data_IF_672604665452
#
_entry.id   IF_672604665452
#
_cell.length_a   1.000
_cell.length_b   1.000
_cell.length_c   1.000
_cell.angle_alpha   90.00
_cell.angle_beta   90.00
_cell.angle_gamma   90.00
#
_symmetry.space_group_name_H-M   'P 1'
#
loop_
_entity.id
_entity.type
_entity.pdbx_description
1 polymer ?
#
# COMPACT_ATOMS: atom_id res chain seq x y z
N UNK A 1 18.92 20.49 14.35
CA UNK A 1 17.54 20.51 13.30
C UNK A 1 16.29 20.84 13.66
N UNK A 2 16.09 21.80 13.11
CA UNK A 2 14.47 22.31 13.51
C UNK A 2 13.96 21.15 12.45
N UNK A 3 13.02 20.36 13.46
CA UNK A 3 11.97 18.81 13.41
C UNK A 3 10.83 19.23 12.46
N UNK A 4 10.42 18.65 11.09
CA UNK A 4 9.01 18.43 10.80
C UNK A 4 8.28 18.16 11.74
N UNK A 5 7.10 19.54 12.22
CA UNK A 5 5.81 19.18 12.87
C UNK A 5 4.66 19.00 12.15
N UNK A 6 4.04 17.82 12.71
CA UNK A 6 2.70 17.27 12.23
C UNK A 6 1.44 18.65 13.07
N UNK A 7 0.93 19.37 11.63
CA UNK A 7 0.19 20.07 12.62
C UNK A 7 -1.25 19.64 12.61
N UNK A 8 -1.58 18.83 12.06
CA UNK A 8 -2.82 18.26 12.30
C UNK A 8 -3.09 16.26 11.90
N UNK A 9 -3.62 15.99 12.86
CA UNK A 9 -4.03 14.13 12.24
C UNK A 9 -5.18 14.26 12.20
N UNK A 10 -5.85 13.15 11.14
CA UNK A 10 -7.03 13.31 10.94
C UNK A 10 -7.20 11.59 10.81
N UNK A 11 -7.89 10.68 11.46
CA UNK A 11 -7.88 9.26 11.92
C UNK A 11 -9.51 9.31 10.68
N UNK A 12 -9.18 8.25 9.50
CA UNK A 12 -10.56 7.58 8.66
C UNK A 12 -10.65 6.29 9.71
N UNK A 13 -12.34 6.30 9.34
CA UNK A 13 -12.67 5.23 10.25
C UNK A 13 -12.95 4.21 9.35
N UNK A 14 -13.65 4.85 7.75
CA UNK A 14 -13.74 3.83 7.11
C UNK A 14 -13.29 4.91 5.61
N UNK A 15 -12.40 4.22 4.53
CA UNK A 15 -12.24 5.25 3.27
C UNK A 15 -13.26 4.78 2.40
N UNK A 16 -14.20 5.80 2.69
CA UNK A 16 -14.91 6.41 1.42
C UNK A 16 -15.17 7.68 1.30
N UNK A 17 -15.03 7.50 -0.54
CA UNK A 17 -15.24 8.79 -0.94
C UNK A 17 -16.02 10.34 0.28
N UNK A 18 -17.14 10.31 0.49
CA UNK A 18 -17.22 11.18 1.38
C UNK A 18 -16.58 11.23 2.71
N UNK A 19 -15.99 10.56 3.35
CA UNK A 19 -15.37 10.74 4.93
C UNK A 19 -13.82 11.21 4.29
N UNK A 20 -13.45 10.88 3.10
CA UNK A 20 -12.27 11.56 2.74
C UNK A 20 -12.30 12.85 1.96
N UNK A 21 -13.35 13.28 1.49
CA UNK A 21 -13.49 14.44 1.00
C UNK A 21 -13.80 15.51 2.07
N UNK A 22 -14.72 14.96 2.86
CA UNK A 22 -14.86 15.71 4.51
C UNK A 22 -13.74 16.14 5.10
N UNK A 23 -12.84 14.72 5.48
CA UNK A 23 -11.40 15.01 6.23
C UNK A 23 -10.72 16.19 5.46
N UNK A 24 -10.20 15.75 4.26
CA UNK A 24 -9.50 16.94 2.58
C UNK A 24 -9.88 17.82 3.23
N UNK A 25 -11.03 18.33 3.54
CA UNK A 25 -12.02 19.94 3.95
C UNK A 25 -11.48 20.39 5.02
N UNK A 26 -11.34 19.37 5.81
CA UNK A 26 -10.46 20.07 7.43
C UNK A 26 -9.24 20.36 7.21
N UNK A 27 -8.43 19.65 6.20
CA UNK A 27 -6.88 19.39 5.88
C UNK A 27 -6.27 20.73 5.62
N UNK A 28 -7.42 20.95 4.17
CA UNK A 28 -7.49 22.44 3.54
C UNK A 28 -7.19 23.52 4.25
N UNK A 29 -8.15 24.08 5.66
CA UNK A 29 -7.89 24.76 6.30
C UNK A 29 -6.20 24.84 6.99
N UNK A 30 -5.47 24.32 7.09
CA UNK A 30 -4.18 23.50 8.34
C UNK A 30 -3.03 23.42 7.21
N UNK A 31 -3.02 22.98 6.11
CA UNK A 31 -2.21 22.00 5.43
C UNK A 31 -2.14 21.89 4.24
N UNK A 32 -1.09 22.11 3.23
CA UNK A 32 -1.05 21.54 1.85
C UNK A 32 -0.17 20.40 1.52
N UNK A 33 0.79 19.79 2.53
CA UNK A 33 1.60 18.60 2.22
C UNK A 33 0.96 17.55 2.91
N UNK A 34 0.53 16.72 2.53
CA UNK A 34 -0.70 15.51 3.61
C UNK A 34 -0.03 14.67 3.20
N UNK A 35 0.49 13.74 4.79
CA UNK A 35 0.94 12.30 4.68
C UNK A 35 -0.27 11.73 5.03
N UNK A 36 -0.07 10.13 3.96
CA UNK A 36 -1.49 9.41 3.75
C UNK A 36 -0.90 7.92 4.30
N UNK A 37 -1.46 7.50 5.10
CA UNK A 37 -1.14 6.25 5.82
C UNK A 37 -2.44 5.65 5.59
N UNK A 38 -2.54 4.24 5.09
CA UNK A 38 -3.93 3.75 5.07
C UNK A 38 -3.41 2.23 4.87
N UNK A 39 -4.62 1.30 5.34
CA UNK A 39 -4.20 -0.13 5.81
C UNK A 39 -3.52 -0.64 4.11
N UNK A 40 -2.88 -1.60 3.87
CA UNK A 40 -2.59 -2.13 2.61
C UNK A 40 -4.28 -3.04 1.94
N UNK A 41 -3.94 -2.95 1.01
CA UNK A 41 -5.20 -3.54 -0.10
C UNK A 41 -6.44 -3.05 0.11
N UNK A 42 -7.65 -3.84 -0.51
CA UNK A 42 -8.56 -2.82 -0.70
C UNK A 42 -9.04 -1.80 -1.62
N UNK A 43 -8.00 -1.63 -2.08
CA UNK A 43 -7.77 -0.45 -3.21
C UNK A 43 -8.09 1.08 -2.58
N UNK A 44 -8.07 1.18 -1.31
CA UNK A 44 -7.80 2.64 -0.20
C UNK A 44 -6.81 3.17 -1.24
N UNK A 45 -6.22 3.24 -1.23
CA UNK A 45 -5.12 4.51 -2.23
C UNK A 45 -5.84 4.94 -3.19
N UNK A 46 -6.23 3.98 -4.08
CA UNK A 46 -6.74 4.47 -5.01
C UNK A 46 -8.08 5.11 -5.05
N UNK A 47 -8.64 4.76 -4.24
CA UNK A 47 -10.29 5.21 -3.46
C UNK A 47 -9.65 6.84 -3.17
N UNK A 48 -8.95 6.39 -2.28
CA UNK A 48 -8.09 8.20 -1.82
C UNK A 48 -7.92 9.02 -2.72
N UNK A 49 -7.19 9.00 -4.01
CA UNK A 49 -6.41 9.60 -4.73
C UNK A 49 -7.65 9.90 -5.79
N UNK A 50 -8.63 9.20 -5.79
CA UNK A 50 -9.50 9.98 -6.57
C UNK A 50 -10.67 10.29 -6.12
N UNK A 51 -11.40 10.39 -4.78
CA UNK A 51 -11.85 11.22 -3.64
C UNK A 51 -11.30 12.14 -3.50
N UNK A 52 -9.85 12.48 -3.51
CA UNK A 52 -8.80 13.86 -3.27
C UNK A 52 -9.74 14.68 -4.73
N UNK A 53 -9.45 14.25 -5.77
CA UNK A 53 -9.74 14.71 -6.98
C UNK A 53 -10.83 15.15 -7.46
N UNK A 54 -12.19 14.23 -7.04
CA UNK A 54 -13.24 14.56 -7.16
C UNK A 54 -13.75 15.59 -5.94
N UNK A 55 -13.00 15.99 -4.81
CA UNK A 55 -13.24 16.75 -3.82
C UNK A 55 -12.56 18.26 -4.21
N UNK A 56 -11.79 18.09 -5.38
CA UNK A 56 -11.11 19.68 -5.96
C UNK A 56 -9.59 19.64 -5.46
N UNK A 57 -9.31 18.75 -3.99
CA UNK A 57 -8.10 19.24 -3.15
C UNK A 57 -7.10 17.88 -4.29
N UNK A 58 -7.18 18.30 -5.42
CA UNK A 58 -5.79 17.66 -6.45
C UNK A 58 -5.42 18.50 -7.38
N UNK A 59 -4.91 19.37 -6.93
CA UNK A 59 -4.81 20.54 -8.11
C UNK A 59 -2.87 21.49 -7.65
N UNK A 60 -2.26 22.28 -7.87
CA UNK A 60 -1.01 22.12 -7.87
C UNK A 60 -0.52 23.38 -6.13
N UNK A 61 -1.76 22.78 -5.51
CA UNK A 61 -1.72 23.62 -4.13
C UNK A 61 -1.23 22.40 -3.61
N UNK A 62 -1.61 20.84 -3.34
CA UNK A 62 -1.50 19.79 -2.69
C UNK A 62 -0.39 19.08 -3.18
N UNK A 63 0.62 18.21 -1.86
CA UNK A 63 1.47 17.37 -2.28
C UNK A 63 0.94 16.28 -1.30
N UNK A 64 0.41 14.82 -2.48
CA UNK A 64 0.48 13.79 -1.15
C UNK A 64 1.65 12.59 -1.30
N UNK A 65 1.87 12.35 0.23
CA UNK A 65 2.97 11.86 0.37
C UNK A 65 2.14 9.92 0.98
N UNK A 66 2.21 9.47 0.10
CA UNK A 66 1.89 8.07 0.74
C UNK A 66 3.00 7.22 1.57
N UNK A 67 2.76 7.37 3.03
CA UNK A 67 3.34 6.78 3.60
C UNK A 67 3.23 5.55 3.57
N UNK A 68 3.58 4.38 2.59
CA UNK A 68 2.99 2.99 2.24
C UNK A 68 4.72 1.63 2.59
N UNK A 69 4.92 1.83 3.86
CA UNK A 69 6.01 0.93 4.09
C UNK A 69 6.28 -0.27 3.78
N UNK A 70 4.89 -0.84 3.31
CA UNK A 70 4.80 -2.38 3.07
C UNK A 70 4.15 -2.43 1.33
N UNK A 71 4.82 -2.21 0.20
CA UNK A 71 4.05 -2.17 -0.69
C UNK A 71 5.87 -1.93 -1.75
N UNK A 72 5.88 -2.14 -2.91
CA UNK A 72 6.28 -1.79 -4.00
C UNK A 72 6.60 -0.69 -4.63
N UNK A 73 6.10 -0.20 -3.90
CA UNK A 73 5.79 1.34 -4.54
C UNK A 73 4.54 1.53 -5.00
N UNK A 74 4.17 1.85 -6.84
CA UNK A 74 3.53 2.25 -7.32
C UNK A 74 2.38 0.68 -8.05
N UNK A 75 2.71 -0.36 -7.09
CA UNK A 75 2.49 -1.30 -7.66
C UNK A 75 1.63 -2.43 -6.26
N UNK A 76 0.38 -2.92 -6.30
CA UNK A 76 -0.26 -3.78 -5.27
C UNK A 76 0.10 -4.96 -5.28
N UNK A 77 0.49 -6.31 -4.36
CA UNK A 77 0.64 -7.47 -4.33
C UNK A 77 -0.90 -7.87 -4.58
N UNK A 78 -0.94 -8.53 -5.63
CA UNK A 78 -2.36 -9.61 -5.30
C UNK A 78 -2.30 -10.78 -4.95
N UNK A 79 -2.85 -11.50 -4.50
CA UNK A 79 -3.05 -13.23 -4.08
C UNK A 79 -2.99 -13.99 -5.50
N UNK A 80 -2.07 -14.63 -5.27
CA UNK A 80 -2.27 -15.85 -5.89
C UNK A 80 -2.22 -15.35 -8.25
N UNK A 81 -1.77 -13.74 -8.16
CA UNK A 81 -1.85 -13.66 -9.85
C UNK A 81 -0.57 -12.76 -9.20
N UNK A 82 -0.22 -12.07 -10.66
CA UNK A 82 0.87 -10.81 -11.06
C UNK A 82 0.57 -9.24 -10.39
N UNK A 83 1.33 -9.08 -9.77
CA UNK A 83 1.16 -7.51 -8.89
C UNK A 83 0.46 -6.45 -10.22
N UNK A 84 -0.43 -5.61 -9.22
CA UNK A 84 -1.66 -4.47 -10.04
C UNK A 84 -0.74 -3.22 -9.89
N UNK A 85 -0.86 -2.58 -10.61
CA UNK A 85 -0.36 -0.87 -10.69
C UNK A 85 -1.33 -0.14 -9.69
N UNK A 86 -1.34 0.34 -8.94
CA UNK A 86 -2.23 1.18 -7.61
C UNK A 86 -3.73 2.03 -8.63
N UNK A 87 -3.37 2.43 -9.95
CA UNK A 87 -4.54 2.84 -10.75
C UNK A 87 -5.22 2.21 -11.42
N UNK A 88 -5.06 1.31 -11.04
CA UNK A 88 -5.74 -0.37 -11.70
C UNK A 88 -7.51 -0.55 -10.87
N UNK A 89 -8.18 -0.51 -11.09
CA UNK A 89 -9.07 -1.21 -10.44
C UNK A 89 -9.40 -2.65 -10.13
N UNK A 90 -9.37 -2.93 -8.79
CA UNK A 90 -9.55 -4.56 -8.34
C UNK A 90 -10.86 -4.75 -8.81
N UNK A 91 -11.80 -4.44 -8.78
CA UNK A 91 -13.40 -4.20 -8.89
C UNK A 91 -13.90 -5.53 -10.23
N UNK A 92 -14.43 -6.06 -10.10
CA UNK A 92 -15.25 -6.19 -11.41
C UNK A 92 -16.49 -7.04 -10.98
N UNK A 93 -17.71 -5.84 -12.41
CA UNK A 93 -16.96 -5.10 -12.78
C UNK A 93 -16.06 -3.86 -12.68
N UNK A 94 -15.25 -3.32 -13.50
CA UNK A 94 -14.47 -2.10 -13.40
C UNK A 94 -15.55 -0.58 -13.20
N UNK A 95 -14.70 -0.17 -12.41
CA UNK A 95 -15.74 1.65 -12.45
C UNK A 95 -15.04 3.16 -13.82
N UNK A 96 -14.12 1.75 -14.44
CA UNK A 96 -13.62 2.78 -15.81
C UNK A 96 -12.63 3.75 -15.38
N UNK A 97 -12.60 3.83 -14.31
CA UNK A 97 -11.27 5.13 -14.13
C UNK A 97 -10.07 5.41 -14.18
N UNK A 98 -9.42 4.35 -14.39
CA UNK A 98 -8.33 3.88 -14.35
C UNK A 98 -7.29 5.15 -14.44
N UNK A 99 -7.55 5.74 -15.87
CA UNK A 99 -6.91 6.66 -16.21
C UNK A 99 -6.87 8.01 -15.65
N UNK A 100 -7.73 8.04 -14.75
CA UNK A 100 -7.92 9.31 -14.20
C UNK A 100 -7.52 8.89 -12.96
N UNK A 101 -6.95 7.95 -12.25
CA UNK A 101 -6.25 7.51 -11.46
C UNK A 101 -4.78 7.77 -11.73
N UNK A 102 -4.41 6.97 -13.02
CA UNK A 102 -3.05 7.01 -13.36
C UNK A 102 -2.55 8.57 -13.00
N UNK A 103 -3.37 9.70 -13.78
CA UNK A 103 -2.76 10.79 -14.09
C UNK A 103 -2.89 11.83 -12.32
N UNK A 104 -4.03 11.25 -11.37
CA UNK A 104 -3.85 11.78 -9.87
C UNK A 104 -2.56 11.11 -9.32
N UNK A 105 -2.24 9.46 -9.73
CA UNK A 105 -1.02 9.11 -8.74
C UNK A 105 0.27 9.92 -9.61
N UNK A 106 0.37 10.31 -10.87
CA UNK A 106 1.49 11.08 -11.25
C UNK A 106 1.52 12.35 -10.20
N UNK A 107 1.02 12.72 -9.57
CA UNK A 107 1.29 13.71 -8.92
C UNK A 107 1.19 13.35 -7.32
N UNK A 108 1.07 12.21 -7.25
CA UNK A 108 1.95 11.97 -5.33
C UNK A 108 3.20 10.58 -5.61
N UNK A 109 3.61 11.18 -4.54
CA UNK A 109 4.87 10.69 -4.23
C UNK A 109 4.61 9.38 -2.92
N UNK A 110 5.10 8.37 -3.61
CA UNK A 110 5.27 6.83 -2.05
C UNK A 110 6.56 7.01 -1.78
N UNK A 111 6.17 6.75 -0.64
CA UNK A 111 8.04 6.53 0.67
C UNK A 111 7.38 4.71 0.68
N UNK A 112 7.81 3.86 -0.01
CA UNK A 112 8.51 2.81 0.48
C UNK A 112 9.43 1.96 0.77
N UNK A 113 9.48 0.62 1.92
CA UNK A 113 10.49 -0.15 1.65
C UNK A 113 11.08 -0.96 0.28
N UNK A 114 10.40 -0.34 -1.07
CA UNK A 114 10.48 -1.06 -2.32
C UNK A 114 10.50 -2.67 -2.06
N UNK A 115 10.70 -3.23 -1.13
CA UNK A 115 10.07 -4.61 -1.37
C UNK A 115 11.09 -5.13 -2.12
N UNK A 116 12.24 -5.15 -2.60
CA UNK A 116 12.68 -5.90 -3.27
C UNK A 116 11.91 -5.53 -4.69
N UNK A 117 11.88 -4.38 -5.71
CA UNK A 117 11.85 -3.51 -6.63
C UNK A 117 12.24 -3.06 -6.63
N UNK A 118 12.89 -3.23 -8.29
CA UNK A 118 13.94 -2.66 -8.82
C UNK A 118 15.07 -3.88 -8.93
N UNK A 119 16.67 -3.13 -9.16
CA UNK A 119 17.65 -3.99 -9.40
C UNK A 119 18.04 -4.50 -7.79
N UNK A 120 16.96 -5.70 -7.41
CA UNK A 120 17.22 -6.70 -6.10
C UNK A 120 18.43 -7.32 -6.73
N UNK A 121 19.48 -7.18 -5.91
CA UNK A 121 19.90 -8.34 -6.45
C UNK A 121 19.30 -9.65 -6.03
N UNK A 122 20.27 -10.34 -7.08
CA UNK A 122 19.99 -12.29 -7.56
C UNK A 122 19.57 -12.72 -6.14
N UNK A 123 20.29 -12.04 -4.56
CA UNK A 123 20.37 -12.56 -3.40
C UNK A 123 19.21 -12.26 -2.85
N UNK A 124 17.95 -11.60 -2.88
CA UNK A 124 16.61 -11.49 -2.48
C UNK A 124 16.04 -12.51 -3.28
N UNK A 125 15.82 -12.88 -4.23
CA UNK A 125 15.31 -13.50 -5.28
C UNK A 125 15.23 -15.30 -4.56
N UNK A 126 16.73 -15.69 -4.47
CA UNK A 126 17.46 -16.64 -3.72
C UNK A 126 16.96 -17.10 -2.15
N UNK A 127 17.04 -15.82 -1.97
CA UNK A 127 16.50 -15.71 -0.04
C UNK A 127 15.21 -16.10 -0.03
N UNK A 128 14.34 -15.30 -0.60
CA UNK A 128 12.79 -16.30 -0.84
C UNK A 128 12.74 -17.40 -1.33
N UNK A 129 13.01 -17.80 -2.32
CA UNK A 129 13.09 -19.14 -2.68
C UNK A 129 13.27 -20.43 -1.50
N UNK A 130 14.73 -19.88 -0.73
CA UNK A 130 15.07 -20.57 0.44
C UNK A 130 14.28 -20.84 1.73
N UNK A 131 13.28 -19.91 1.62
CA UNK A 131 12.50 -19.54 2.79
C UNK A 131 11.41 -20.63 2.75
N UNK A 132 10.95 -20.46 1.20
CA UNK A 132 9.60 -21.07 0.94
C UNK A 132 10.26 -22.56 0.36
N UNK A 133 10.85 -23.04 0.18
CA UNK A 133 11.40 -24.39 0.39
C UNK A 133 11.55 -25.34 1.82
N UNK A 134 12.47 -24.24 2.58
CA UNK A 134 12.45 -24.38 4.10
C UNK A 134 10.83 -24.65 4.99
N UNK A 135 10.03 -23.94 4.30
CA UNK A 135 8.41 -24.16 5.19
C UNK A 135 8.11 -26.04 4.71
N UNK A 136 8.64 -26.44 4.03
CA UNK A 136 8.38 -28.10 4.23
C UNK A 136 9.34 -28.85 5.20
N UNK A 137 10.16 -28.35 6.11
CA UNK A 137 10.88 -28.80 7.43
C UNK A 137 10.25 -28.57 8.24
N UNK A 138 10.47 -28.92 9.49
CA UNK A 138 10.22 -28.90 10.68
C UNK A 138 10.23 -27.47 11.46
N UNK A 139 9.97 -26.74 11.79
CA UNK A 139 8.27 -27.40 12.93
C UNK A 139 7.08 -27.06 11.76
N UNK A 140 6.86 -26.41 10.34
CA UNK A 140 5.91 -26.48 9.87
C UNK A 140 5.72 -27.15 8.90
N UNK A 141 6.65 -28.00 8.50
CA UNK A 141 5.73 -29.11 7.76
C UNK A 141 4.40 -28.86 6.39
N UNK A 142 4.90 -27.63 6.05
CA UNK A 142 4.10 -27.45 5.02
C UNK A 142 4.27 -27.94 3.58
N UNK A 143 3.61 -28.98 4.06
CA UNK A 143 3.86 -29.73 2.33
C UNK A 143 2.61 -29.79 1.06
N UNK A 144 1.57 -30.66 1.35
CA UNK A 144 0.87 -30.52 0.71
C UNK A 144 -0.50 -29.53 0.65
N UNK A 145 -0.94 -28.64 2.09
CA UNK A 145 -1.50 -27.85 2.46
C UNK A 145 -1.13 -26.25 1.34
N UNK A 146 0.53 -26.75 1.17
CA UNK A 146 1.03 -25.66 1.16
C UNK A 146 1.37 -25.29 -0.66
N UNK A 147 0.75 -26.29 -1.34
CA UNK A 147 1.09 -26.72 -2.58
C UNK A 147 0.38 -25.64 -3.64
N UNK A 148 0.91 -24.89 -4.67
CA UNK A 148 -0.13 -23.53 -5.10
C UNK A 148 1.06 -22.47 -5.12
N UNK A 149 1.06 -21.18 -5.79
CA UNK A 149 1.92 -20.17 -5.87
C UNK A 149 0.99 -19.43 -5.20
N UNK A 150 -0.51 -19.66 -4.95
CA UNK A 150 -1.24 -18.71 -3.68
C UNK A 150 -0.90 -19.14 -2.32
N UNK A 151 -0.38 -20.64 -2.02
CA UNK A 151 0.01 -20.84 -0.42
C UNK A 151 1.52 -20.68 -0.45
N UNK A 152 2.44 -20.75 -1.71
CA UNK A 152 3.45 -20.82 -1.10
C UNK A 152 4.14 -19.39 -1.57
N UNK A 153 4.22 -18.01 -0.69
CA UNK A 153 4.54 -16.93 -0.76
C UNK A 153 5.13 -16.46 0.29
N UNK A 154 6.67 -16.08 0.21
CA UNK A 154 7.17 -15.34 1.36
C UNK A 154 6.08 -14.01 1.50
N UNK A 155 5.78 -13.31 2.61
CA UNK A 155 5.00 -12.46 3.12
C UNK A 155 5.71 -11.27 2.86
N UNK A 156 5.41 -10.42 2.19
CA UNK A 156 5.56 -8.88 1.33
C UNK A 156 5.74 -8.19 2.51
N UNK A 157 5.56 -8.43 3.72
CA UNK A 157 5.14 -7.77 5.08
C UNK A 157 6.42 -7.95 5.76
N UNK A 158 7.26 -7.48 6.52
CA UNK A 158 8.00 -7.34 7.37
C UNK A 158 7.15 -6.81 8.63
N UNK A 159 6.37 -7.24 8.93
CA UNK A 159 5.83 -7.04 10.61
C UNK A 159 6.38 -8.44 11.56
N UNK A 160 7.33 -8.56 11.61
CA UNK A 160 7.83 -9.21 13.06
C UNK A 160 7.40 -8.04 14.45
N UNK A 161 5.48 -7.98 14.48
CA UNK A 161 5.57 -7.47 15.74
C UNK A 161 5.89 -8.43 16.91
N UNK A 162 7.09 -9.09 17.58
CA UNK A 162 7.52 -9.09 19.07
C UNK A 162 6.09 -9.21 19.91
N UNK A 163 4.88 -10.02 19.80
CA UNK A 163 3.79 -9.96 20.88
C UNK A 163 3.53 -11.62 21.13
N UNK A 164 4.60 -12.11 21.50
CA UNK A 164 3.98 -12.97 22.52
C UNK A 164 4.97 -12.92 24.03
N UNK A 165 4.37 -12.48 24.90
CA UNK A 165 4.14 -13.08 26.03
C UNK A 165 2.98 -14.02 26.04
N UNK A 166 3.40 -15.51 26.06
CA UNK A 166 2.56 -16.37 26.98
C UNK A 166 3.19 -17.72 27.60
N UNK A 167 3.50 -17.00 28.98
CA UNK A 167 3.55 -18.36 29.99
C UNK A 167 4.95 -19.11 29.87
#
# INVERSE_FOLDING_TARGET
MEGVTITLTVKLRDITPDEIIRALGNVSTRSRIVVVCLADGYDYERTFILAAKDGGYMNNEYVYIFSDTKSKGFYNPVLGGPDKPLWEDMKTPSDGRDKEALLAFEKAMIISNHMGAGASSDDFSDFKNEVIARMKDPPFSCTDECTGAVYSKVSCFNTFRERYHIK
#
